data_IF_344038669014
#
_entry.id   IF_344038669014
#
_cell.length_a   1.000
_cell.length_b   1.000
_cell.length_c   1.000
_cell.angle_alpha   90.00
_cell.angle_beta   90.00
_cell.angle_gamma   90.00
#
_symmetry.space_group_name_H-M   'P 1'
#
loop_
_entity.id
_entity.type
_entity.pdbx_description
1 polymer ?
#
# COMPACT_ATOMS: atom_id res chain seq x y z
N UNK A 1 5.12 -17.48 21.19
CA UNK A 1 4.60 -17.59 19.86
C UNK A 1 3.60 -16.17 19.51
N UNK A 2 2.56 -15.65 20.40
CA UNK A 2 1.11 -14.90 20.30
C UNK A 2 1.42 -13.60 20.15
N UNK A 3 2.81 -13.20 20.77
CA UNK A 3 2.91 -11.87 21.08
C UNK A 3 3.81 -11.11 19.26
N UNK A 4 4.63 -11.82 19.02
CA UNK A 4 5.49 -11.61 17.64
C UNK A 4 4.76 -11.61 16.51
N UNK A 5 3.59 -12.57 16.67
CA UNK A 5 2.99 -12.80 15.45
C UNK A 5 2.00 -11.60 15.03
N UNK A 6 0.98 -11.21 16.24
CA UNK A 6 0.56 -10.04 16.45
C UNK A 6 0.73 -8.76 16.14
N UNK A 7 1.89 -8.24 16.62
CA UNK A 7 3.06 -7.45 16.64
C UNK A 7 3.51 -6.91 14.83
N UNK A 8 3.73 -8.40 14.17
CA UNK A 8 3.88 -8.14 12.75
C UNK A 8 3.14 -7.98 11.87
N UNK A 9 1.43 -8.35 12.07
CA UNK A 9 0.52 -8.26 11.30
C UNK A 9 0.05 -6.45 11.79
N UNK A 10 0.33 -6.17 12.89
CA UNK A 10 -0.07 -4.68 13.65
C UNK A 10 0.81 -4.04 12.75
N UNK A 11 1.84 -3.94 12.57
CA UNK A 11 2.89 -3.43 11.78
C UNK A 11 2.52 -3.20 9.96
N UNK A 12 2.14 -4.13 9.49
CA UNK A 12 2.01 -4.07 8.40
C UNK A 12 0.29 -3.43 7.98
N UNK A 13 -0.52 -3.45 9.09
CA UNK A 13 -1.73 -2.28 9.05
C UNK A 13 -1.43 -1.44 9.01
N UNK A 14 -0.62 -1.00 10.47
CA UNK A 14 -0.14 0.71 10.29
C UNK A 14 0.98 1.23 8.75
N UNK A 15 1.31 0.35 8.63
CA UNK A 15 2.17 0.95 7.18
C UNK A 15 1.20 1.22 6.00
N UNK A 16 0.60 0.51 6.20
CA UNK A 16 -0.73 0.39 5.31
C UNK A 16 -1.57 1.65 5.34
N UNK A 17 -2.00 1.63 6.44
CA UNK A 17 -2.81 2.77 6.65
C UNK A 17 -2.01 4.16 6.60
N UNK A 18 -0.87 4.35 6.98
CA UNK A 18 0.10 5.83 6.39
C UNK A 18 0.07 5.66 4.97
N UNK A 19 0.36 4.75 4.21
CA UNK A 19 0.15 4.84 2.67
C UNK A 19 -1.26 5.85 2.31
N UNK A 20 -2.44 4.91 2.71
CA UNK A 20 -3.92 5.24 2.59
C UNK A 20 -3.77 6.88 2.99
N UNK A 21 -3.08 7.27 4.12
CA UNK A 21 -3.94 8.56 4.80
C UNK A 21 -2.80 9.47 3.46
N UNK A 22 -1.31 9.09 3.33
CA UNK A 22 -0.60 10.05 2.89
C UNK A 22 -1.63 10.43 1.66
N UNK A 23 -1.53 9.35 1.09
CA UNK A 23 -2.70 9.33 -0.53
C UNK A 23 -3.75 10.44 -0.52
N UNK A 24 -4.89 10.33 0.52
CA UNK A 24 -5.46 11.05 1.02
C UNK A 24 -5.39 12.25 0.81
N UNK A 25 -4.38 12.70 1.81
CA UNK A 25 -3.74 14.31 1.67
C UNK A 25 -2.89 14.99 1.08
N UNK A 26 -2.82 13.91 -0.31
CA UNK A 26 -1.40 14.71 -1.13
C UNK A 26 -2.35 13.66 -2.84
N UNK A 27 -3.45 14.26 -3.18
CA UNK A 27 -4.01 13.98 -4.58
C UNK A 27 -2.87 14.29 -5.40
N UNK A 28 -2.37 14.95 -5.92
CA UNK A 28 -1.62 15.17 -6.84
C UNK A 28 -0.61 14.46 -6.73
N UNK A 29 0.01 14.09 -5.38
CA UNK A 29 1.33 12.96 -5.36
C UNK A 29 0.12 11.25 -5.87
N UNK A 30 -0.89 11.28 -5.49
CA UNK A 30 -1.39 10.27 -6.37
C UNK A 30 -1.61 9.74 -7.22
N UNK A 31 -1.71 10.57 -8.46
CA UNK A 31 -1.90 10.97 -9.59
C UNK A 31 -0.02 10.75 -10.04
N UNK A 32 0.87 11.07 -9.55
CA UNK A 32 2.29 10.49 -9.53
C UNK A 32 3.12 9.02 -9.55
N UNK A 33 2.01 8.89 -8.05
CA UNK A 33 2.52 7.16 -8.08
C UNK A 33 1.56 6.25 -8.90
N UNK A 34 0.07 6.69 -9.27
CA UNK A 34 -0.26 5.84 -10.13
C UNK A 34 0.46 5.92 -11.96
N UNK A 35 0.79 6.95 -12.05
CA UNK A 35 1.71 7.24 -13.57
C UNK A 35 1.12 7.85 -14.53
N UNK A 36 -0.21 8.31 -13.91
CA UNK A 36 -1.42 9.52 -14.72
C UNK A 36 -0.15 10.67 -14.99
N UNK A 37 0.02 11.44 -13.57
CA UNK A 37 0.90 12.83 -14.21
C UNK A 37 2.13 12.31 -14.60
N UNK A 38 2.91 11.39 -15.23
CA UNK A 38 3.94 10.70 -15.24
C UNK A 38 3.78 10.71 -16.90
N UNK A 39 2.84 10.75 -17.49
CA UNK A 39 2.27 10.74 -19.03
C UNK A 39 2.95 11.94 -19.84
N UNK A 40 4.44 11.27 -20.86
CA UNK A 40 4.84 12.51 -21.32
C UNK A 40 6.08 13.15 -20.63
N UNK A 41 6.16 12.52 -19.61
CA UNK A 41 7.57 12.82 -18.77
C UNK A 41 8.66 11.85 -18.47
N UNK A 42 10.03 11.82 -18.41
CA UNK A 42 10.74 11.47 -18.29
C UNK A 42 10.93 10.11 -17.64
N UNK A 43 10.95 9.08 -18.07
CA UNK A 43 10.91 7.82 -17.81
C UNK A 43 11.79 7.60 -16.47
N UNK A 44 12.75 8.24 -15.86
CA UNK A 44 13.48 7.84 -14.76
C UNK A 44 12.02 8.13 -13.81
N UNK A 45 11.29 9.04 -13.68
CA UNK A 45 10.41 9.38 -12.51
C UNK A 45 9.41 7.57 -12.32
N UNK A 46 9.22 7.28 -13.52
CA UNK A 46 8.48 6.00 -13.59
C UNK A 46 8.92 4.56 -12.58
N UNK A 47 10.57 4.80 -13.14
CA UNK A 47 11.67 4.64 -12.29
C UNK A 47 11.41 4.61 -11.12
N UNK A 48 11.77 6.17 -10.65
CA UNK A 48 11.71 6.31 -8.93
C UNK A 48 10.20 5.82 -8.78
N UNK A 49 8.88 5.94 -9.02
CA UNK A 49 7.81 5.29 -8.48
C UNK A 49 7.89 4.11 -8.47
N UNK A 50 8.38 3.13 -9.22
CA UNK A 50 8.73 1.66 -8.69
C UNK A 50 9.19 1.37 -8.30
N UNK A 51 10.89 1.95 -7.30
CA UNK A 51 11.30 1.85 -6.83
C UNK A 51 11.11 2.06 -5.61
N UNK A 52 9.94 2.75 -4.93
CA UNK A 52 9.39 3.54 -3.87
C UNK A 52 8.14 2.30 -3.75
N UNK A 53 7.32 1.68 -4.36
CA UNK A 53 6.72 0.47 -4.25
C UNK A 53 7.53 -0.59 -3.75
N UNK A 54 8.59 -1.08 -4.49
CA UNK A 54 9.68 -1.96 -4.49
C UNK A 54 10.01 -2.05 -3.02
N UNK A 55 10.92 -1.09 -2.07
CA UNK A 55 10.86 -0.48 -0.93
C UNK A 55 9.29 -0.98 0.13
N UNK A 56 8.51 -0.25 -0.43
CA UNK A 56 7.51 -0.80 0.77
C UNK A 56 7.19 -1.97 0.76
N UNK A 57 6.82 -3.09 -0.75
CA UNK A 57 6.52 -4.09 -0.11
C UNK A 57 7.78 -5.03 0.63
N UNK A 58 8.99 -4.63 0.03
CA UNK A 58 9.81 -5.26 1.46
C UNK A 58 9.55 -5.12 2.57
N UNK A 59 9.69 -3.66 3.10
CA UNK A 59 9.13 -3.52 4.74
C UNK A 59 8.06 -4.14 4.97
N UNK A 60 6.88 -4.36 4.03
CA UNK A 60 5.83 -5.14 4.30
C UNK A 60 5.79 -6.35 5.07
N UNK A 61 6.73 -7.17 3.83
CA UNK A 61 7.62 -8.44 3.98
C UNK A 61 7.87 -8.64 5.04
N UNK A 62 9.20 -7.86 5.24
CA UNK A 62 9.93 -7.80 6.62
C UNK A 62 8.99 -7.98 8.27
N UNK A 63 8.18 -6.95 8.16
CA UNK A 63 6.80 -6.94 9.28
C UNK A 63 6.24 -8.31 9.23
N UNK A 64 5.75 -8.67 8.30
CA UNK A 64 4.89 -10.15 8.58
C UNK A 64 5.86 -11.15 8.22
N UNK A 65 7.07 -11.46 8.00
CA UNK A 65 7.90 -12.46 8.28
C UNK A 65 8.29 -12.78 9.83
N UNK A 66 7.88 -11.74 10.69
CA UNK A 66 7.87 -12.17 12.12
C UNK A 66 6.55 -12.64 12.93
N UNK A 67 5.55 -12.49 11.43
CA UNK A 67 4.05 -13.51 11.85
C UNK A 67 3.32 -14.44 10.96
N UNK A 68 4.43 -14.70 9.95
CA UNK A 68 3.85 -15.75 9.26
C UNK A 68 4.89 -16.72 8.74
N UNK A 69 4.77 -17.62 8.49
CA UNK A 69 5.88 -18.91 8.61
C UNK A 69 5.40 -19.43 6.85
N UNK A 70 6.37 -18.48 6.10
CA UNK A 70 6.41 -18.83 4.81
C UNK A 70 5.45 -18.06 3.82
N UNK A 71 4.66 -17.44 4.17
CA UNK A 71 3.53 -16.93 3.13
C UNK A 71 3.63 -15.09 2.71
N UNK A 72 4.50 -14.65 3.51
CA UNK A 72 4.79 -13.40 3.93
C UNK A 72 5.21 -12.61 2.80
N UNK A 73 5.77 -13.14 1.54
CA UNK A 73 6.48 -12.51 0.37
C UNK A 73 4.57 -12.35 -0.35
N UNK A 74 3.84 -13.51 -0.38
CA UNK A 74 2.61 -13.31 -1.43
C UNK A 74 1.77 -12.70 -0.62
N UNK A 75 1.50 -12.09 0.62
CA UNK A 75 0.38 -11.43 1.77
C UNK A 75 1.22 -10.12 1.64
N UNK A 76 2.45 -9.60 1.51
CA UNK A 76 2.88 -8.43 1.03
C UNK A 76 2.32 -8.19 -0.03
N UNK A 77 2.61 -8.55 -1.04
CA UNK A 77 2.78 -8.85 -2.62
C UNK A 77 0.81 -8.00 -2.76
N UNK A 78 0.33 -8.89 -1.97
CA UNK A 78 -1.51 -8.42 -2.09
C UNK A 78 -1.80 -7.17 -1.25
N UNK A 79 -1.47 -6.87 -0.44
CA UNK A 79 -1.75 -5.57 0.68
C UNK A 79 -1.41 -4.21 -0.01
N UNK A 80 0.07 -4.70 -0.85
CA UNK A 80 0.67 -3.29 -1.63
C UNK A 80 -0.34 -3.31 -3.16
N UNK A 81 -0.64 -4.89 -3.53
CA UNK A 81 -1.61 -4.48 -5.16
C UNK A 81 -2.94 -4.02 -3.99
N UNK A 82 -3.48 -4.00 -3.33
CA UNK A 82 -4.43 -3.78 -2.98
C UNK A 82 -4.72 -2.16 -2.48
N UNK A 83 -3.45 -1.26 -2.15
CA UNK A 83 -3.16 -0.15 -1.84
C UNK A 83 -2.98 0.79 -3.25
N UNK A 84 -2.40 -0.12 -4.04
CA UNK A 84 -2.64 0.41 -5.62
C UNK A 84 -4.01 0.99 -5.91
N UNK A 85 -4.68 -0.64 -5.74
CA UNK A 85 -5.67 -0.02 -6.44
C UNK A 85 -6.97 0.98 -5.75
N UNK A 86 -6.93 0.76 -4.28
CA UNK A 86 -7.85 2.17 -3.57
C UNK A 86 -7.01 3.58 -4.32
N UNK A 87 -5.93 3.77 -4.06
CA UNK A 87 -4.60 5.13 -4.95
C UNK A 87 -5.51 5.23 -6.38
N UNK A 88 -5.92 4.12 -7.10
CA UNK A 88 -6.38 4.29 -8.44
C UNK A 88 -7.49 4.71 -8.71
N UNK A 89 -8.31 4.14 -7.77
CA UNK A 89 -9.89 4.54 -7.71
C UNK A 89 -9.91 5.35 -7.03
N UNK A 90 -9.56 6.11 -6.11
CA UNK A 90 -9.53 7.37 -5.53
C UNK A 90 -9.14 8.84 -6.88
N UNK A 91 -8.17 8.20 -7.40
CA UNK A 91 -7.52 9.22 -8.62
C UNK A 91 -8.88 9.30 -9.52
N UNK A 92 -9.69 8.38 -9.70
CA UNK A 92 -10.57 8.15 -11.00
C UNK A 92 -11.67 8.72 -10.72
N UNK A 93 -11.89 8.62 -9.51
CA UNK A 93 -13.26 8.96 -8.71
C UNK A 93 -13.19 10.62 -8.84
N UNK A 94 -12.37 10.95 -9.15
CA UNK A 94 -11.97 13.00 -8.85
C UNK A 94 -11.48 13.05 -7.51
N UNK A 95 -10.99 11.88 -7.08
CA UNK A 95 -10.96 12.04 -4.83
C UNK A 95 -12.56 12.35 -4.26
N UNK A 96 -13.26 11.75 -4.80
CA UNK A 96 -14.24 11.62 -4.18
C UNK A 96 -13.99 10.18 -3.61
N UNK A 97 -13.53 9.12 -3.58
CA UNK A 97 -13.49 7.98 -2.69
C UNK A 97 -12.76 7.69 -1.99
N UNK A 98 -12.50 8.22 -0.33
CA UNK A 98 -11.59 8.05 0.19
C UNK A 98 -10.54 6.25 0.67
N UNK A 99 -9.73 6.89 0.36
CA UNK A 99 -9.08 5.30 0.20
C UNK A 99 -9.16 4.24 1.79
N UNK A 100 -8.93 5.26 2.79
CA UNK A 100 -9.03 4.62 4.52
C UNK A 100 -10.33 4.46 4.38
N UNK A 101 -11.79 4.45 3.93
CA UNK A 101 -12.56 4.30 4.09
C UNK A 101 -13.20 2.81 3.39
N UNK A 102 -12.31 2.72 2.35
CA UNK A 102 -12.66 1.34 1.76
C UNK A 102 -11.56 0.15 2.75
N UNK A 103 -10.59 0.52 3.06
CA UNK A 103 -9.29 -0.36 3.73
C UNK A 103 -10.06 -0.81 5.26
N UNK A 104 -11.06 -0.05 6.25
CA UNK A 104 -11.39 0.48 7.07
C UNK A 104 -12.36 -1.46 7.52
N UNK A 105 -12.81 -1.48 6.45
CA UNK A 105 -14.11 -2.74 6.29
C UNK A 105 -13.44 -4.34 5.93
N UNK A 106 -11.65 -3.47 5.04
CA UNK A 106 -11.46 -4.49 4.05
C UNK A 106 -10.34 -5.26 4.85
N UNK A 107 -9.11 -4.26 5.88
CA UNK A 107 -8.09 -4.82 6.22
C UNK A 107 -8.33 -6.33 7.28
N UNK A 108 -9.52 -6.54 8.17
CA UNK A 108 -9.83 -7.60 8.60
C UNK A 108 -10.05 -9.01 7.19
N UNK A 109 -9.98 -8.90 6.10
CA UNK A 109 -9.69 -10.03 5.09
C UNK A 109 -8.62 -10.31 4.64
N UNK A 110 -7.43 -9.25 4.47
CA UNK A 110 -6.27 -8.78 4.28
C UNK A 110 -5.05 -9.69 5.26
N UNK A 111 -5.60 -9.36 6.72
CA UNK A 111 -4.90 -9.66 7.72
C UNK A 111 -5.02 -10.56 8.07
N UNK A 112 -6.26 -11.22 8.22
CA UNK A 112 -6.67 -12.79 8.73
C UNK A 112 -6.03 -13.38 8.63
#
# INVERSE_FOLDING_TARGET
ITQDEADGRKQAEQLTEMLLAFAEKNPGMVRVMTGDALVGEHERLQTRVNQFFDRFEATLKQSLRIAEDGDAASRASAILRYAIGCMHQFGKSGFARKPSESFSAQRKFLLA
#
